data_IF_483476646672
#
_entry.id   IF_483476646672
#
_cell.length_a   1.000
_cell.length_b   1.000
_cell.length_c   1.000
_cell.angle_alpha   90.00
_cell.angle_beta   90.00
_cell.angle_gamma   90.00
#
_symmetry.space_group_name_H-M   'P 1'
#
loop_
_entity.id
_entity.type
_entity.pdbx_description
1 polymer ?
#
# COMPACT_ATOMS: atom_id res chain seq x y z
N UNK A 1 -34.50 -7.23 -21.10
CA UNK A 1 -33.36 -8.24 -20.70
C UNK A 1 -32.04 -7.89 -21.78
N UNK A 2 -31.03 -7.30 -21.01
CA UNK A 2 -30.48 -6.39 -22.20
C UNK A 2 -29.18 -8.23 -22.00
N UNK A 3 -28.52 -8.73 -22.74
CA UNK A 3 -27.62 -9.82 -23.33
C UNK A 3 -26.56 -9.28 -23.25
N UNK A 4 -25.65 -9.65 -22.38
CA UNK A 4 -24.44 -9.07 -22.27
C UNK A 4 -23.88 -10.47 -23.17
N UNK A 5 -23.16 -10.26 -23.95
CA UNK A 5 -22.26 -11.21 -24.86
C UNK A 5 -20.46 -10.57 -24.63
N UNK A 6 -19.90 -11.70 -23.95
CA UNK A 6 -18.38 -11.84 -23.82
C UNK A 6 -17.38 -11.81 -25.13
N UNK A 7 -16.37 -10.96 -25.18
CA UNK A 7 -15.61 -11.47 -25.80
C UNK A 7 -13.89 -11.46 -25.95
N UNK A 8 -13.37 -12.25 -25.92
CA UNK A 8 -12.20 -12.80 -25.54
C UNK A 8 -11.02 -12.03 -26.93
N UNK A 9 -10.23 -10.91 -26.09
CA UNK A 9 -9.41 -10.67 -26.88
C UNK A 9 -8.56 -11.19 -26.96
N UNK A 10 -7.81 -11.79 -28.02
CA UNK A 10 -6.43 -12.24 -28.77
C UNK A 10 -4.92 -11.54 -28.73
N UNK A 11 -4.14 -12.44 -27.73
CA UNK A 11 -2.59 -11.07 -27.86
C UNK A 11 -1.96 -11.39 -29.38
N UNK A 12 -2.13 -10.20 -30.01
CA UNK A 12 -0.89 -9.73 -31.30
C UNK A 12 0.47 -9.99 -30.57
N UNK A 13 1.45 -10.01 -30.66
CA UNK A 13 2.98 -10.38 -30.78
C UNK A 13 3.28 -8.54 -31.24
N UNK A 14 4.09 -8.66 -30.31
CA UNK A 14 5.23 -7.34 -31.18
C UNK A 14 6.57 -8.09 -30.42
N UNK A 15 7.46 -8.34 -31.51
CA UNK A 15 8.63 -9.18 -31.33
C UNK A 15 9.56 -8.74 -31.40
N UNK A 16 10.88 -9.01 -30.56
CA UNK A 16 11.99 -8.18 -30.21
C UNK A 16 13.22 -8.66 -30.69
N UNK A 17 14.06 -7.14 -30.80
CA UNK A 17 15.46 -7.69 -31.04
C UNK A 17 16.20 -6.72 -30.17
N UNK A 18 16.71 -7.64 -29.19
CA UNK A 18 18.50 -8.02 -28.97
C UNK A 18 19.14 -6.52 -28.25
N UNK A 19 19.84 -6.80 -26.57
CA UNK A 19 19.85 -7.83 -25.95
C UNK A 19 20.56 -7.11 -24.45
N UNK A 20 20.81 -7.50 -23.52
CA UNK A 20 20.91 -8.81 -22.93
C UNK A 20 20.54 -8.70 -21.62
N UNK A 21 20.36 -10.38 -21.24
CA UNK A 21 19.94 -11.10 -20.38
C UNK A 21 19.76 -11.18 -18.85
N UNK A 22 18.40 -10.43 -17.97
CA UNK A 22 18.37 -10.84 -16.72
C UNK A 22 17.64 -11.69 -16.78
N UNK A 23 17.83 -13.26 -16.72
CA UNK A 23 16.31 -14.04 -16.47
C UNK A 23 16.37 -14.60 -15.09
N UNK A 24 15.30 -14.19 -14.31
CA UNK A 24 14.61 -15.42 -13.37
C UNK A 24 13.43 -14.97 -13.07
N UNK A 25 12.31 -15.04 -13.83
CA UNK A 25 10.70 -15.40 -12.66
C UNK A 25 9.97 -14.41 -12.45
N UNK A 26 8.75 -13.95 -13.45
CA UNK A 26 8.20 -13.26 -13.49
C UNK A 26 7.31 -13.90 -12.70
N UNK A 27 7.15 -13.60 -11.73
CA UNK A 27 5.52 -14.18 -10.37
C UNK A 27 5.24 -12.74 -9.89
N UNK A 28 4.51 -12.21 -10.36
CA UNK A 28 3.88 -10.89 -10.20
C UNK A 28 2.78 -11.53 -8.94
N UNK A 29 2.89 -12.02 -7.98
CA UNK A 29 2.42 -12.26 -7.02
C UNK A 29 2.71 -11.36 -6.10
N UNK A 30 2.14 -10.94 -5.16
CA UNK A 30 2.16 -9.90 -3.98
C UNK A 30 2.66 -8.28 -4.22
N UNK A 31 1.69 -7.70 -4.15
CA UNK A 31 1.90 -5.83 -3.94
C UNK A 31 3.11 -6.41 -2.43
N UNK A 32 4.03 -6.05 -2.53
CA UNK A 32 5.19 -6.04 -1.73
C UNK A 32 4.77 -5.55 -0.35
N UNK A 33 4.96 -6.00 1.04
CA UNK A 33 4.56 -5.43 2.55
C UNK A 33 5.67 -4.22 2.54
N UNK A 34 6.17 -3.09 1.56
CA UNK A 34 7.12 -2.36 1.93
C UNK A 34 7.38 -1.19 3.26
N UNK A 35 5.74 -1.51 3.49
CA UNK A 35 5.45 -0.41 4.94
C UNK A 35 5.58 -0.71 6.05
N UNK A 36 5.65 -2.19 6.33
CA UNK A 36 6.17 -3.17 7.58
C UNK A 36 8.04 -3.29 7.57
N UNK A 37 8.20 -3.33 6.44
CA UNK A 37 9.64 -3.79 6.98
C UNK A 37 10.76 -2.64 5.92
N UNK A 38 10.14 -1.38 5.07
CA UNK A 38 11.27 -0.77 5.02
C UNK A 38 11.04 0.77 5.38
N UNK A 39 12.02 1.40 5.69
CA UNK A 39 12.37 2.29 7.02
C UNK A 39 11.95 3.91 4.93
N UNK A 40 11.10 4.55 5.24
CA UNK A 40 10.99 5.76 4.43
C UNK A 40 12.25 6.84 4.53
N UNK A 41 12.82 7.51 3.42
CA UNK A 41 13.70 8.39 3.31
C UNK A 41 13.14 9.65 4.04
N UNK A 42 14.00 10.80 4.46
CA UNK A 42 13.56 11.93 4.46
C UNK A 42 13.58 12.68 3.53
N UNK A 43 13.72 12.29 2.64
CA UNK A 43 13.91 13.25 0.96
C UNK A 43 12.12 12.86 0.40
N UNK A 44 12.19 11.45 0.57
CA UNK A 44 10.38 11.21 0.20
C UNK A 44 9.40 11.77 0.91
N UNK A 45 9.69 11.73 2.14
CA UNK A 45 8.39 12.47 3.12
C UNK A 45 8.48 13.83 2.96
N UNK A 46 9.52 14.55 2.78
CA UNK A 46 9.60 16.10 2.47
C UNK A 46 8.54 16.45 1.40
N UNK A 47 8.72 15.32 0.30
CA UNK A 47 7.90 15.82 -1.20
C UNK A 47 6.66 15.63 -0.65
N UNK A 48 6.00 14.79 0.00
CA UNK A 48 4.78 14.41 0.18
C UNK A 48 3.77 15.61 0.57
N UNK A 49 2.27 15.90 0.83
CA UNK A 49 1.85 16.61 1.13
C UNK A 49 0.94 15.88 2.43
N UNK A 50 0.66 16.82 3.20
CA UNK A 50 -0.23 16.35 4.75
C UNK A 50 -0.88 15.06 4.31
N UNK A 51 -1.52 15.13 3.46
CA UNK A 51 -2.74 13.99 3.14
C UNK A 51 -2.08 12.84 2.74
N UNK A 52 -1.41 12.68 2.03
CA UNK A 52 -0.71 11.72 1.81
C UNK A 52 0.45 11.13 2.92
N UNK A 53 0.69 11.83 3.85
CA UNK A 53 1.90 11.53 4.65
C UNK A 53 0.72 10.92 5.90
N UNK A 54 -0.70 11.10 6.13
CA UNK A 54 -1.71 10.43 6.79
C UNK A 54 -2.27 9.36 5.74
N UNK A 55 -2.27 9.14 5.03
CA UNK A 55 -2.81 8.12 4.20
C UNK A 55 -1.79 6.66 4.75
N UNK A 56 -0.15 6.92 4.47
CA UNK A 56 0.90 6.29 4.76
C UNK A 56 1.37 5.78 6.20
N UNK A 57 0.89 6.89 6.82
CA UNK A 57 0.91 6.14 8.85
C UNK A 57 -0.40 5.54 8.70
N UNK A 58 -1.55 5.32 8.27
CA UNK A 58 -2.51 4.63 8.25
C UNK A 58 -2.42 3.72 7.49
N UNK A 59 -1.66 3.62 6.65
CA UNK A 59 -1.27 2.07 5.66
C UNK A 59 -0.94 1.19 6.77
N UNK A 60 -0.17 1.81 7.54
CA UNK A 60 0.82 0.66 8.55
C UNK A 60 -0.53 0.02 9.53
N UNK A 61 -1.65 0.63 10.21
CA UNK A 61 -2.42 0.37 10.66
C UNK A 61 -3.45 -0.73 10.02
N UNK A 62 -3.71 -0.06 9.16
CA UNK A 62 -4.39 -0.89 7.54
C UNK A 62 -3.93 -2.19 7.15
N UNK A 63 -2.50 -2.36 7.75
CA UNK A 63 -2.09 -3.53 7.09
C UNK A 63 -2.54 -4.76 8.16
N UNK A 64 -2.08 -4.66 9.23
CA UNK A 64 -2.73 -5.22 10.58
C UNK A 64 -4.61 -5.53 10.90
N UNK A 65 -5.17 -4.50 9.77
CA UNK A 65 -6.83 -4.77 9.68
C UNK A 65 -7.39 -4.18 10.52
N UNK A 66 -6.62 -2.88 11.40
CA UNK A 66 -7.32 -1.96 12.04
C UNK A 66 -8.69 -1.24 11.46
N UNK A 67 -9.74 -1.54 12.10
CA UNK A 67 -11.01 -0.38 11.95
C UNK A 67 -11.16 1.28 11.62
N UNK A 68 -10.72 1.47 10.65
CA UNK A 68 -11.33 2.72 10.38
C UNK A 68 -12.95 3.20 10.54
N UNK A 69 -13.19 4.02 11.34
CA UNK A 69 -14.79 4.32 11.18
C UNK A 69 -14.98 6.00 10.94
N UNK A 70 -13.86 6.72 10.82
CA UNK A 70 -13.96 8.00 10.08
C UNK A 70 -13.44 8.12 8.78
N UNK A 71 -14.24 9.05 7.58
CA UNK A 71 -13.60 9.56 6.77
C UNK A 71 -12.48 10.30 6.73
N UNK A 72 -11.30 10.17 5.91
CA UNK A 72 -11.65 9.62 4.37
C UNK A 72 -11.31 8.04 4.07
N UNK A 73 -10.18 7.70 5.74
CA UNK A 73 -9.71 6.72 5.83
C UNK A 73 -10.61 5.57 5.38
N UNK A 74 -11.88 5.45 5.80
CA UNK A 74 -12.87 3.97 5.91
C UNK A 74 -13.38 3.84 4.81
N UNK A 75 -13.55 5.15 4.04
CA UNK A 75 -13.53 4.42 2.15
C UNK A 75 -12.68 4.24 1.89
N UNK A 76 -11.35 5.16 2.19
CA UNK A 76 -10.42 4.69 1.26
C UNK A 76 -9.65 3.29 1.32
N UNK A 77 -10.00 2.95 2.95
CA UNK A 77 -9.09 1.73 2.83
C UNK A 77 -10.01 0.47 2.25
N UNK A 78 -11.43 0.70 2.99
CA UNK A 78 -12.45 -0.70 2.11
C UNK A 78 -12.65 -0.52 0.69
N UNK A 79 -11.56 0.58 -0.28
CA UNK A 79 -11.65 0.54 -1.49
C UNK A 79 -10.76 -0.78 -2.24
N UNK A 80 -9.62 -0.92 -0.63
CA UNK A 80 -7.90 -1.47 -0.77
C UNK A 80 -8.87 -3.41 -0.88
N UNK A 81 -7.96 -4.12 -1.98
CA UNK A 81 -8.20 -5.41 -2.48
C UNK A 81 -7.31 -6.06 -1.29
N UNK A 82 -6.36 -5.51 -1.03
CA UNK A 82 -5.47 -6.25 0.25
C UNK A 82 -5.95 -6.21 1.39
N UNK A 83 -7.10 -4.71 2.27
CA UNK A 83 -7.26 -4.54 3.33
C UNK A 83 -8.38 -5.84 4.32
N UNK A 84 -8.38 -6.22 4.94
CA UNK A 84 -8.65 -7.23 5.77
C UNK A 84 -8.54 -6.80 7.17
N UNK A 85 -9.83 -6.47 7.65
CA UNK A 85 -10.38 -6.07 8.87
C UNK A 85 -9.85 -7.13 10.00
N UNK A 86 -9.58 -6.66 11.33
CA UNK A 86 -9.09 -8.02 12.49
C UNK A 86 -9.86 -7.28 13.51
N UNK A 87 -10.58 -7.25 13.82
CA UNK A 87 -11.15 -6.87 15.47
C UNK A 87 -10.33 -7.14 16.97
N UNK A 88 -9.08 -8.05 16.42
CA UNK A 88 -8.53 -8.08 17.56
C UNK A 88 -7.23 -7.28 17.73
N UNK A 89 -6.94 -6.55 16.43
CA UNK A 89 -6.17 -5.60 16.52
C UNK A 89 -6.66 -4.03 17.14
N UNK A 90 -6.23 -3.35 17.84
CA UNK A 90 -6.42 -2.21 18.96
C UNK A 90 -5.99 -0.86 17.99
N UNK A 91 -4.89 -1.54 17.03
CA UNK A 91 -4.25 -0.05 16.53
C UNK A 91 -3.61 0.86 17.63
N UNK A 92 -2.76 -0.13 18.37
CA UNK A 92 -2.10 0.69 19.50
C UNK A 92 -0.73 0.62 19.13
N UNK A 93 0.73 1.70 19.59
CA UNK A 93 1.71 1.46 18.79
C UNK A 93 2.42 0.16 19.76
N UNK A 94 1.86 -0.54 20.45
CA UNK A 94 2.62 -1.13 21.24
C UNK A 94 2.63 -2.72 20.02
N UNK A 95 0.86 -2.65 19.47
CA UNK A 95 1.30 -4.00 18.65
C UNK A 95 1.76 -4.07 17.41
N UNK A 96 2.41 -2.89 17.14
CA UNK A 96 3.67 -2.66 16.08
C UNK A 96 5.18 -3.14 16.07
N UNK A 97 5.52 -3.47 15.16
CA UNK A 97 6.70 -3.99 14.95
C UNK A 97 7.62 -2.94 15.39
N UNK A 98 9.23 -2.70 15.39
CA UNK A 98 9.98 -1.75 15.90
C UNK A 98 10.13 -0.66 14.60
N UNK A 99 10.55 -1.09 13.34
CA UNK A 99 10.26 -0.26 11.90
C UNK A 99 8.93 0.35 11.75
N UNK A 100 8.07 -0.76 12.31
CA UNK A 100 6.38 0.05 12.04
C UNK A 100 6.26 1.51 12.86
N UNK A 101 6.71 0.81 14.58
CA UNK A 101 6.93 1.87 15.52
C UNK A 101 7.64 3.05 15.07
N UNK A 102 8.81 3.18 14.62
CA UNK A 102 9.82 3.86 13.85
C UNK A 102 8.73 4.57 12.64
N UNK A 103 8.73 4.09 11.53
CA UNK A 103 7.79 4.59 10.41
C UNK A 103 7.06 5.79 10.95
N UNK A 104 5.85 4.93 11.54
CA UNK A 104 4.83 5.98 11.91
C UNK A 104 5.38 7.22 12.71
N UNK A 105 6.19 6.94 13.57
CA UNK A 105 6.70 8.47 14.27
C UNK A 105 7.25 9.49 13.06
N UNK A 106 8.05 8.98 12.62
CA UNK A 106 8.89 9.90 11.33
C UNK A 106 8.13 10.17 10.67
N UNK A 107 7.12 9.72 10.04
CA UNK A 107 5.77 9.96 9.45
C UNK A 107 4.91 11.36 9.81
N UNK A 108 4.67 11.05 11.17
CA UNK A 108 3.71 11.73 12.09
C UNK A 108 4.73 13.04 11.94
N UNK A 109 5.76 13.03 12.14
CA UNK A 109 6.66 14.53 12.51
C UNK A 109 6.62 15.27 11.17
N UNK A 110 6.66 14.35 9.92
CA UNK A 110 7.00 15.27 8.74
C UNK A 110 5.83 16.31 8.71
N UNK A 111 4.09 15.05 8.96
CA UNK A 111 2.96 15.76 8.85
C UNK A 111 2.90 16.72 9.50
N UNK A 112 2.84 17.10 10.98
CA UNK A 112 2.87 17.97 11.56
C UNK A 112 3.71 19.21 11.58
N UNK A 113 4.72 19.21 10.57
CA UNK A 113 5.11 20.28 9.57
C UNK A 113 5.20 20.58 8.59
N UNK A 114 3.64 20.15 8.18
CA UNK A 114 2.74 20.32 7.00
C UNK A 114 2.05 21.70 7.13
#
# INVERSE_FOLDING_TARGET
>A
MKKFNSTKIENNNINVSKVPKSNKGENISSQEDTSSNIKPTDSELKSLSKETLSLARNEIFARHGYIFQTEPYKSYFNSKTWYKLDASFKGTDEELNETEKYNVKLILKYENNK
#
